data_IF_519535417226
#
_entry.id   IF_519535417226
#
_cell.length_a   1.000
_cell.length_b   1.000
_cell.length_c   1.000
_cell.angle_alpha   90.00
_cell.angle_beta   90.00
_cell.angle_gamma   90.00
#
_symmetry.space_group_name_H-M   'P 1'
#
loop_
_entity.id
_entity.type
_entity.pdbx_description
1 polymer ?
#
# COMPACT_ATOMS: atom_id res chain seq x y z
N UNK A 1 79.22 -5.72 -41.77
CA UNK A 1 78.28 -5.32 -40.17
C UNK A 1 77.90 -3.63 -39.95
N UNK A 2 76.40 -3.64 -40.23
CA UNK A 2 75.87 -2.37 -39.56
C UNK A 2 74.82 -2.46 -38.93
N UNK A 3 75.12 -2.06 -37.27
CA UNK A 3 74.19 -2.43 -36.39
C UNK A 3 72.96 -1.29 -36.83
N UNK A 4 71.80 -1.15 -37.10
CA UNK A 4 70.50 -0.43 -37.50
C UNK A 4 70.27 -0.17 -35.74
N UNK A 5 70.07 1.38 -35.37
CA UNK A 5 69.52 1.59 -34.79
C UNK A 5 68.15 1.35 -34.13
N UNK A 6 67.38 1.58 -33.28
CA UNK A 6 65.94 1.64 -33.06
C UNK A 6 65.81 2.97 -33.32
N UNK A 7 64.54 3.13 -33.81
CA UNK A 7 63.28 4.24 -33.97
C UNK A 7 62.67 4.61 -32.59
N UNK A 8 62.99 5.79 -32.40
CA UNK A 8 62.56 6.44 -31.03
C UNK A 8 61.17 6.63 -31.78
N UNK A 9 60.16 6.03 -30.68
CA UNK A 9 58.71 6.60 -30.70
C UNK A 9 58.28 8.10 -30.49
N UNK A 10 57.47 9.09 -31.13
CA UNK A 10 57.53 10.02 -31.01
C UNK A 10 56.20 10.18 -29.89
N UNK A 11 56.11 10.41 -28.95
CA UNK A 11 54.95 10.92 -28.14
C UNK A 11 54.07 12.12 -28.65
N UNK A 12 53.02 11.86 -29.22
CA UNK A 12 51.79 12.44 -29.73
C UNK A 12 51.39 13.60 -28.63
N UNK A 13 51.90 14.43 -28.21
CA UNK A 13 51.38 15.51 -27.39
C UNK A 13 50.03 15.22 -27.74
N UNK A 14 49.24 15.14 -27.05
CA UNK A 14 47.61 15.41 -26.49
C UNK A 14 47.75 16.96 -26.01
N UNK A 15 47.91 17.85 -26.43
CA UNK A 15 47.77 19.43 -26.25
C UNK A 15 46.04 19.59 -26.82
N UNK A 16 44.60 19.58 -26.06
CA UNK A 16 43.80 20.25 -26.55
C UNK A 16 42.85 19.03 -26.12
N UNK A 17 41.83 18.53 -25.00
CA UNK A 17 41.03 18.93 -24.36
C UNK A 17 40.23 19.80 -23.91
N UNK A 18 39.71 20.46 -23.97
CA UNK A 18 39.18 22.04 -23.69
C UNK A 18 37.51 21.83 -23.57
N UNK A 19 36.94 21.83 -22.52
CA UNK A 19 35.50 21.77 -22.32
C UNK A 19 34.78 20.65 -22.81
N UNK A 20 34.84 19.53 -21.57
CA UNK A 20 33.71 18.98 -21.31
C UNK A 20 33.01 20.07 -20.49
N UNK A 21 31.55 20.22 -20.89
CA UNK A 21 30.78 20.90 -20.48
C UNK A 21 30.49 20.52 -18.77
N UNK A 22 30.95 21.44 -17.92
CA UNK A 22 30.51 21.43 -16.53
C UNK A 22 28.99 20.99 -16.15
N UNK A 23 27.97 20.98 -17.66
CA UNK A 23 26.68 20.08 -17.86
C UNK A 23 26.54 18.61 -17.76
N UNK A 24 27.48 18.32 -17.90
CA UNK A 24 27.92 16.96 -18.14
C UNK A 24 28.48 16.16 -17.29
N UNK A 25 29.32 16.47 -16.46
CA UNK A 25 29.63 16.27 -15.08
C UNK A 25 28.87 16.52 -14.09
N UNK A 26 28.23 17.73 -14.03
CA UNK A 26 26.65 17.19 -13.20
C UNK A 26 25.92 16.65 -13.53
N UNK A 27 25.47 16.49 -15.21
CA UNK A 27 24.62 14.91 -15.30
C UNK A 27 25.09 13.93 -14.56
N UNK A 28 25.84 13.60 -14.70
CA UNK A 28 27.30 12.50 -14.35
C UNK A 28 26.54 12.40 -13.10
N UNK A 29 27.11 13.30 -12.63
CA UNK A 29 27.04 13.43 -10.68
C UNK A 29 25.84 13.40 -10.39
N UNK A 30 24.33 14.10 -10.92
CA UNK A 30 23.38 14.05 -10.30
C UNK A 30 22.49 12.95 -10.53
N UNK A 31 23.21 11.69 -11.65
CA UNK A 31 22.79 10.68 -11.56
C UNK A 31 23.17 10.03 -10.98
N UNK A 32 24.53 9.96 -10.71
CA UNK A 32 25.01 8.99 -9.34
C UNK A 32 24.42 9.47 -7.74
N UNK A 33 24.12 10.74 -7.65
CA UNK A 33 23.80 11.15 -6.49
C UNK A 33 22.63 10.30 -6.49
N UNK A 34 21.45 10.32 -7.18
CA UNK A 34 20.29 9.78 -6.91
C UNK A 34 20.32 8.25 -7.14
N UNK A 35 21.10 8.11 -7.38
CA UNK A 35 21.52 6.07 -7.42
C UNK A 35 21.98 6.23 -6.42
N UNK A 36 23.15 6.69 -5.45
CA UNK A 36 23.58 6.98 -3.93
C UNK A 36 22.33 7.15 -3.06
N UNK A 37 20.95 8.11 -3.65
CA UNK A 37 19.97 8.06 -2.66
C UNK A 37 19.76 7.11 -2.83
N UNK A 38 19.04 6.35 -3.46
CA UNK A 38 18.10 5.20 -4.13
C UNK A 38 18.24 3.95 -2.98
N UNK A 39 19.52 3.65 -1.98
CA UNK A 39 19.24 2.99 -1.01
C UNK A 39 19.22 3.58 0.20
N UNK A 40 18.72 4.68 0.32
CA UNK A 40 18.33 5.14 1.84
C UNK A 40 16.90 6.01 1.21
N UNK A 41 15.84 5.39 0.97
CA UNK A 41 14.86 4.93 0.96
C UNK A 41 14.19 4.70 2.00
N UNK A 42 14.60 4.40 3.20
CA UNK A 42 13.91 4.39 4.48
C UNK A 42 13.93 5.52 5.32
N UNK A 43 13.61 6.83 5.08
CA UNK A 43 13.59 7.80 4.83
C UNK A 43 12.19 8.52 4.61
N UNK A 44 11.78 7.64 4.14
CA UNK A 44 10.02 8.54 2.96
C UNK A 44 9.42 8.89 4.24
N UNK A 45 9.47 10.12 4.85
CA UNK A 45 8.09 10.57 5.09
C UNK A 45 7.09 10.95 4.65
N UNK A 46 6.02 10.57 4.65
CA UNK A 46 4.43 10.47 4.37
C UNK A 46 3.83 11.75 4.49
N UNK A 47 4.63 11.91 6.05
CA UNK A 47 3.60 13.27 6.85
C UNK A 47 4.01 14.60 6.09
N UNK A 48 4.68 15.15 5.28
CA UNK A 48 5.32 16.56 4.75
C UNK A 48 4.01 16.39 3.53
N UNK A 49 4.03 15.04 2.72
CA UNK A 49 2.45 15.58 1.60
C UNK A 49 1.45 15.80 1.83
N UNK A 50 0.74 15.22 3.31
CA UNK A 50 -0.59 15.25 3.49
C UNK A 50 -0.91 16.70 3.81
N UNK A 51 0.19 17.40 4.96
CA UNK A 51 0.54 18.36 5.05
C UNK A 51 0.01 19.80 4.45
N UNK A 52 -0.65 19.69 3.60
CA UNK A 52 -1.22 21.12 2.54
C UNK A 52 -2.86 21.21 2.80
N UNK A 53 -3.00 21.79 3.90
CA UNK A 53 -4.11 22.14 4.74
C UNK A 53 -4.96 21.70 5.72
N UNK A 54 -4.78 21.99 7.27
CA UNK A 54 -5.75 22.12 8.02
C UNK A 54 -4.66 22.31 9.42
N UNK A 55 -4.36 23.67 10.30
CA UNK A 55 -3.72 23.97 11.08
C UNK A 55 -4.52 24.05 12.46
N UNK A 56 -5.18 22.70 12.63
CA UNK A 56 -6.26 22.11 13.84
C UNK A 56 -5.52 21.37 14.92
N UNK A 57 -4.70 21.73 15.77
CA UNK A 57 -4.26 21.33 16.93
C UNK A 57 -5.01 20.29 17.42
N UNK A 58 -5.12 18.98 17.63
CA UNK A 58 -5.82 17.52 18.43
C UNK A 58 -5.91 19.07 19.65
N UNK A 59 -7.28 18.23 20.37
CA UNK A 59 -7.91 18.81 21.02
C UNK A 59 -7.85 17.98 22.32
N UNK A 60 -6.54 17.99 23.34
CA UNK A 60 -6.70 16.66 24.61
C UNK A 60 -7.96 17.02 25.41
N UNK A 61 -8.46 16.09 24.90
CA UNK A 61 -9.45 15.74 26.55
C UNK A 61 -9.00 14.60 26.95
N UNK A 62 -9.33 14.71 28.70
CA UNK A 62 -9.44 13.65 29.39
C UNK A 62 -9.88 12.65 28.56
N UNK A 63 -9.24 11.31 28.79
CA UNK A 63 -9.28 9.82 28.50
C UNK A 63 -10.27 9.25 29.91
N UNK A 64 -11.24 8.76 29.34
CA UNK A 64 -12.03 8.06 30.51
C UNK A 64 -11.12 6.72 30.79
N UNK A 65 -11.27 6.32 32.45
CA UNK A 65 -10.27 5.23 33.05
C UNK A 65 -10.57 4.00 32.67
N UNK A 66 -11.50 3.29 31.84
CA UNK A 66 -12.30 2.08 31.52
C UNK A 66 -11.92 1.21 30.08
N UNK A 67 -10.60 1.25 30.58
CA UNK A 67 -10.06 0.34 29.36
C UNK A 67 -10.74 -1.13 29.65
N UNK A 68 -11.15 -1.69 29.38
CA UNK A 68 -12.18 -3.14 29.40
C UNK A 68 -10.60 -4.09 29.21
N UNK A 69 -10.19 -4.87 30.41
CA UNK A 69 -9.05 -5.80 29.86
C UNK A 69 -9.28 -7.09 28.97
N UNK A 70 -8.87 -6.88 27.69
CA UNK A 70 -8.81 -7.86 26.62
C UNK A 70 -8.43 -9.11 27.07
N UNK A 71 -7.96 -10.00 28.69
CA UNK A 71 -7.95 -11.36 28.87
C UNK A 71 -9.18 -11.58 29.54
N UNK A 72 -10.53 -11.05 29.32
CA UNK A 72 -11.44 -12.02 30.09
C UNK A 72 -12.08 -12.75 28.65
N UNK A 73 -11.94 -12.63 27.40
CA UNK A 73 -12.43 -13.10 26.23
C UNK A 73 -12.05 -14.30 25.52
N UNK A 74 -11.08 -15.07 26.23
CA UNK A 74 -10.56 -16.35 25.31
C UNK A 74 -11.68 -17.35 25.07
N UNK A 75 -12.65 -17.71 25.78
CA UNK A 75 -13.57 -18.83 26.08
C UNK A 75 -14.79 -18.59 25.30
N UNK A 76 -14.83 -18.73 23.81
CA UNK A 76 -15.78 -19.11 23.14
C UNK A 76 -14.95 -19.95 21.22
N UNK A 77 -15.03 -21.03 21.83
CA UNK A 77 -14.49 -22.02 20.84
C UNK A 77 -15.97 -22.31 19.76
N UNK A 78 -16.18 -21.12 19.05
CA UNK A 78 -16.92 -21.69 17.77
C UNK A 78 -15.99 -21.92 16.96
N UNK A 79 -15.43 -22.92 16.23
CA UNK A 79 -14.84 -23.41 15.95
C UNK A 79 -15.83 -23.58 14.81
N UNK A 80 -15.73 -22.78 13.68
CA UNK A 80 -16.82 -22.66 13.04
C UNK A 80 -16.23 -23.28 11.71
N UNK A 81 -17.14 -24.45 11.28
CA UNK A 81 -16.80 -25.47 9.92
C UNK A 81 -16.86 -24.45 8.79
N UNK A 82 -16.04 -23.41 8.28
CA UNK A 82 -15.63 -23.08 7.45
C UNK A 82 -14.65 -23.52 6.74
N UNK A 83 -15.15 -24.66 5.55
CA UNK A 83 -14.53 -24.92 4.24
C UNK A 83 -13.53 -24.53 3.71
N UNK A 84 -13.30 -26.06 2.99
CA UNK A 84 -11.87 -26.94 2.43
C UNK A 84 -11.66 -25.56 1.54
N UNK A 85 -13.01 -24.83 0.64
CA UNK A 85 -12.81 -23.62 -0.17
C UNK A 85 -12.68 -22.61 -0.06
N UNK A 86 -12.48 -21.50 1.60
CA UNK A 86 -11.84 -20.21 1.66
C UNK A 86 -10.21 -20.20 1.40
N UNK A 87 -9.63 -21.55 0.54
CA UNK A 87 -7.83 -21.25 0.14
C UNK A 87 -8.01 -20.18 -1.17
N UNK A 88 -8.98 -19.92 -1.33
CA UNK A 88 -8.63 -19.39 -2.71
C UNK A 88 -9.30 -17.35 -2.74
N UNK A 89 -9.88 -17.38 -1.64
CA UNK A 89 -10.64 -16.01 -1.88
C UNK A 89 -9.12 -14.79 -1.61
N UNK A 90 -9.46 -13.91 -2.52
CA UNK A 90 -9.04 -12.63 -2.45
C UNK A 90 -9.96 -11.88 -1.37
N UNK A 91 -10.37 -10.78 -0.96
CA UNK A 91 -11.28 -10.01 0.01
C UNK A 91 -10.41 -8.47 -0.86
N UNK A 92 -11.71 -7.53 -0.54
CA UNK A 92 -11.86 -6.18 -0.69
C UNK A 92 -13.28 -6.07 0.47
N UNK A 93 -12.52 -4.49 0.64
CA UNK A 93 -13.82 -3.66 1.52
C UNK A 93 -14.08 -2.46 0.63
N UNK A 94 -15.60 -2.46 0.41
CA UNK A 94 -15.65 -1.32 -0.77
C UNK A 94 -17.09 -1.31 -0.09
N UNK A 95 -17.32 0.30 0.94
CA UNK A 95 -18.83 0.75 1.19
C UNK A 95 -19.14 1.90 0.64
N UNK A 96 -20.37 2.01 -0.62
CA UNK A 96 -20.23 3.11 -1.25
C UNK A 96 -20.45 4.33 -0.29
N UNK A 97 -19.73 5.87 -0.37
CA UNK A 97 -20.20 6.72 0.19
C UNK A 97 -20.72 8.09 -0.41
N UNK A 98 -21.34 8.81 0.40
CA UNK A 98 -22.60 9.36 -0.28
C UNK A 98 -21.64 10.62 -0.93
N UNK A 99 -20.42 10.74 -0.80
CA UNK A 99 -20.07 11.68 -1.31
C UNK A 99 -18.73 11.25 -1.91
N UNK A 100 -17.57 12.53 -2.94
CA UNK A 100 -16.77 11.90 -3.74
C UNK A 100 -15.57 11.84 -2.49
N UNK A 101 -14.97 10.62 -2.68
CA UNK A 101 -14.03 10.05 -1.75
C UNK A 101 -12.53 9.46 -2.61
N UNK A 102 -11.64 9.97 -2.09
CA UNK A 102 -10.56 10.07 -2.61
C UNK A 102 -9.81 10.69 -4.16
N UNK A 103 -11.24 11.78 -4.45
CA UNK A 103 -11.05 12.32 -5.39
C UNK A 103 -11.41 11.29 -6.73
N UNK A 104 -12.45 10.76 -6.60
CA UNK A 104 -12.91 10.00 -7.62
C UNK A 104 -14.68 9.76 -7.45
N UNK A 105 -15.58 9.88 -8.57
CA UNK A 105 -16.32 9.29 -8.66
C UNK A 105 -17.42 8.23 -8.74
N UNK A 106 -18.72 7.78 -7.65
CA UNK A 106 -19.09 6.45 -7.38
C UNK A 106 -18.94 5.28 -8.62
N UNK A 107 -18.87 6.21 -10.14
CA UNK A 107 -18.72 5.31 -11.39
C UNK A 107 -17.43 4.90 -11.54
N UNK A 108 -16.71 5.84 -11.10
CA UNK A 108 -15.00 5.76 -11.24
C UNK A 108 -14.41 4.28 -10.16
N UNK A 109 -14.97 4.41 -8.79
CA UNK A 109 -15.13 3.68 -7.73
C UNK A 109 -15.56 2.24 -8.60
N UNK A 110 -16.42 2.54 -8.32
CA UNK A 110 -17.23 0.81 -9.13
C UNK A 110 -16.10 0.26 -10.75
N UNK A 111 -15.98 1.41 -11.55
CA UNK A 111 -14.77 0.75 -12.65
C UNK A 111 -13.72 0.25 -11.66
N UNK A 112 -12.96 1.18 -11.13
CA UNK A 112 -11.81 0.72 -10.30
C UNK A 112 -12.25 -1.58 -9.43
N UNK A 113 -13.03 -1.26 -8.80
CA UNK A 113 -13.28 -2.25 -8.39
C UNK A 113 -13.52 -3.34 -9.21
N UNK A 114 -14.23 -3.33 -10.24
CA UNK A 114 -14.28 -4.34 -11.49
C UNK A 114 -13.09 -4.31 -12.00
N UNK A 115 -12.25 -3.62 -12.43
CA UNK A 115 -10.69 -3.67 -12.80
C UNK A 115 -9.91 -4.87 -11.86
N UNK A 116 -10.05 -4.41 -10.47
CA UNK A 116 -9.26 -5.21 -9.15
C UNK A 116 -9.62 -6.94 -9.45
N UNK A 117 -11.28 -6.82 -9.42
CA UNK A 117 -11.75 -8.08 -9.64
C UNK A 117 -11.39 -8.79 -10.34
N UNK A 118 -11.33 -8.38 -11.93
CA UNK A 118 -11.10 -9.39 -13.37
C UNK A 118 -9.62 -9.08 -12.98
N UNK A 119 -8.33 -8.32 -12.38
CA UNK A 119 -7.44 -8.64 -12.39
C UNK A 119 -6.91 -9.64 -11.14
N UNK A 120 -7.31 -9.99 -9.71
CA UNK A 120 -7.39 -10.51 -9.25
C UNK A 120 -7.46 -12.04 -9.52
N UNK A 121 -8.72 -12.54 -10.18
CA UNK A 121 -9.11 -13.62 -10.84
C UNK A 121 -8.21 -14.29 -11.91
N UNK A 122 -7.92 -13.41 -13.11
CA UNK A 122 -7.03 -13.88 -14.10
C UNK A 122 -5.44 -14.07 -13.04
N UNK A 123 -5.40 -13.63 -11.83
CA UNK A 123 -4.31 -14.41 -11.14
C UNK A 123 -4.32 -15.62 -10.19
N UNK A 124 -5.62 -16.46 -10.50
CA UNK A 124 -6.54 -17.43 -10.35
C UNK A 124 -7.67 -17.16 -9.00
N UNK A 125 -7.12 -15.99 -8.11
CA UNK A 125 -8.16 -16.12 -7.37
C UNK A 125 -10.21 -15.76 -7.14
N UNK A 126 -10.50 -16.31 -6.19
CA UNK A 126 -11.67 -15.89 -6.37
C UNK A 126 -11.83 -14.52 -5.61
N UNK A 127 -12.89 -13.71 -5.64
CA UNK A 127 -12.75 -12.14 -5.25
C UNK A 127 -14.20 -11.87 -4.68
N UNK A 128 -14.14 -11.49 -3.40
CA UNK A 128 -15.28 -11.00 -3.04
C UNK A 128 -14.89 -9.70 -1.97
N UNK A 129 -16.53 -8.47 -2.61
CA UNK A 129 -16.45 -8.01 -1.93
C UNK A 129 -17.10 -7.85 -0.43
N UNK A 130 -16.27 -7.02 0.29
CA UNK A 130 -17.09 -7.30 1.68
C UNK A 130 -17.54 -5.79 1.63
N UNK A 131 -18.70 -5.72 2.63
CA UNK A 131 -19.67 -4.28 3.04
C UNK A 131 -19.66 -4.03 4.21
N UNK A 132 -20.46 -2.80 4.97
CA UNK A 132 -20.43 -2.56 6.21
C UNK A 132 -21.47 -3.63 6.99
N UNK A 133 -22.43 -4.65 6.06
CA UNK A 133 -22.83 -5.81 6.42
C UNK A 133 -22.71 -6.78 7.05
N UNK A 134 -21.44 -6.93 6.47
CA UNK A 134 -20.78 -8.20 6.88
C UNK A 134 -19.45 -7.73 8.07
N UNK A 135 -19.15 -6.36 8.41
CA UNK A 135 -18.95 -5.81 9.45
C UNK A 135 -20.48 -5.93 10.79
N UNK A 136 -21.39 -5.92 10.10
CA UNK A 136 -22.13 -5.82 11.20
C UNK A 136 -22.53 -7.23 11.89
N UNK A 137 -22.00 -7.99 11.55
CA UNK A 137 -22.07 -9.68 11.73
C UNK A 137 -20.77 -9.68 13.06
N UNK A 138 -19.68 -9.00 13.06
CA UNK A 138 -19.04 -8.90 14.10
C UNK A 138 -19.98 -8.21 15.67
N UNK A 139 -19.89 -9.06 16.66
CA UNK A 139 -20.25 -9.16 18.05
C UNK A 139 -20.17 -7.52 18.42
N UNK A 140 -19.11 -6.96 18.31
CA UNK A 140 -18.30 -5.80 18.41
C UNK A 140 -18.38 -4.67 17.69
N UNK A 141 -19.10 -4.75 16.76
CA UNK A 141 -19.51 -3.76 15.90
C UNK A 141 -20.23 -2.36 16.37
N UNK A 142 -21.01 -2.63 17.39
CA UNK A 142 -21.50 -1.56 17.92
C UNK A 142 -20.52 -1.02 18.87
N UNK A 143 -19.83 -1.89 19.67
CA UNK A 143 -18.60 -1.18 20.28
C UNK A 143 -17.85 -0.32 19.62
N UNK A 144 -17.22 -0.88 18.55
CA UNK A 144 -16.26 0.48 17.71
C UNK A 144 -17.19 1.20 17.25
N UNK A 145 -17.92 1.48 16.92
CA UNK A 145 -19.01 2.58 16.07
C UNK A 145 -19.08 3.35 17.42
N UNK A 146 -19.25 3.04 18.45
CA UNK A 146 -20.02 4.00 19.80
C UNK A 146 -18.14 4.63 20.48
N UNK A 147 -17.20 3.94 20.14
CA UNK A 147 -16.20 4.25 20.81
C UNK A 147 -15.40 5.01 19.98
N UNK A 148 -15.23 5.14 18.86
CA UNK A 148 -14.50 6.01 17.87
C UNK A 148 -15.83 7.04 17.65
N UNK A 149 -16.60 6.99 17.88
CA UNK A 149 -17.51 8.37 17.46
C UNK A 149 -17.53 8.81 18.51
N UNK A 150 -17.53 8.50 19.90
CA UNK A 150 -17.19 9.46 21.18
C UNK A 150 -16.05 9.83 21.43
N UNK A 151 -14.72 9.27 21.10
CA UNK A 151 -13.76 9.69 21.62
C UNK A 151 -12.77 10.70 20.42
N UNK A 152 -13.28 10.20 19.14
CA UNK A 152 -13.01 10.77 17.99
C UNK A 152 -14.06 11.94 16.76
N UNK A 153 -15.02 12.63 17.67
CA UNK A 153 -16.47 12.72 16.51
C UNK A 153 -16.21 13.61 15.30
N UNK A 154 -14.60 14.00 15.02
CA UNK A 154 -14.19 14.61 13.98
C UNK A 154 -13.90 13.53 12.52
N UNK A 155 -14.04 12.17 13.18
CA UNK A 155 -13.52 10.89 12.13
C UNK A 155 -14.22 10.93 11.01
N UNK A 156 -14.01 11.22 9.42
CA UNK A 156 -15.08 10.99 8.88
C UNK A 156 -15.55 9.55 8.37
N UNK A 157 -16.17 10.00 8.25
CA UNK A 157 -17.38 8.13 7.48
C UNK A 157 -16.15 7.55 7.18
N UNK A 158 -15.53 7.82 6.40
CA UNK A 158 -13.98 7.11 5.62
C UNK A 158 -13.42 6.32 6.39
N UNK A 159 -13.25 6.98 7.03
CA UNK A 159 -12.13 6.61 8.24
C UNK A 159 -12.24 5.79 9.23
N UNK A 160 -13.80 5.73 9.84
CA UNK A 160 -14.63 4.91 10.54
C UNK A 160 -14.40 3.51 9.81
N UNK A 161 -14.99 3.28 8.64
CA UNK A 161 -15.27 2.70 7.39
C UNK A 161 -13.74 1.57 7.19
N UNK A 162 -12.43 2.46 7.10
CA UNK A 162 -11.24 1.78 7.04
C UNK A 162 -11.04 1.23 8.44
N UNK A 163 -11.44 1.11 9.81
CA UNK A 163 -11.41 0.18 11.12
C UNK A 163 -12.62 -0.51 10.90
N UNK A 164 -13.67 -0.88 10.55
CA UNK A 164 -14.90 -1.73 10.19
C UNK A 164 -14.37 -2.78 9.48
N UNK A 165 -13.51 -2.71 8.29
CA UNK A 165 -13.13 -3.87 7.33
C UNK A 165 -12.43 -4.71 8.32
N UNK A 166 -11.66 -4.58 9.29
CA UNK A 166 -10.86 -5.29 9.62
C UNK A 166 -12.22 -6.36 10.67
N UNK A 167 -13.21 -5.90 10.86
CA UNK A 167 -14.51 -6.35 11.79
C UNK A 167 -15.15 -7.51 10.57
N UNK A 168 -15.29 -6.54 9.35
CA UNK A 168 -15.47 -7.76 8.20
C UNK A 168 -15.14 -8.25 7.46
N UNK A 169 -13.05 -8.19 7.92
CA UNK A 169 -12.54 -10.22 7.65
C UNK A 169 -12.37 -10.94 8.53
N UNK A 170 -12.53 -10.60 9.97
CA UNK A 170 -12.49 -11.87 10.88
C UNK A 170 -14.09 -12.31 10.90
N UNK A 171 -15.10 -12.06 10.30
CA UNK A 171 -16.47 -12.33 10.19
C UNK A 171 -16.58 -13.20 9.06
N UNK A 172 -15.84 -13.48 8.11
CA UNK A 172 -15.92 -14.46 7.18
C UNK A 172 -14.22 -15.25 6.93
N UNK A 173 -13.94 -15.72 7.92
CA UNK A 173 -12.75 -16.53 8.20
C UNK A 173 -11.76 -16.37 8.12
N UNK A 174 -11.30 -15.88 7.90
CA UNK A 174 -10.35 -14.63 7.61
C UNK A 174 -9.89 -14.37 6.27
N UNK A 175 -8.70 -15.20 5.50
CA UNK A 175 -8.42 -14.96 4.52
C UNK A 175 -7.29 -13.80 3.92
N UNK A 176 -7.01 -13.73 2.84
CA UNK A 176 -6.17 -12.38 2.03
C UNK A 176 -7.28 -11.22 2.28
N UNK A 177 -7.14 -10.19 2.57
CA UNK A 177 -7.69 -8.77 2.15
C UNK A 177 -6.64 -8.20 1.41
N UNK A 178 -7.32 -7.36 0.20
CA UNK A 178 -6.48 -6.25 -0.30
C UNK A 178 -7.06 -4.76 -0.72
N UNK A 179 -6.82 -3.69 -0.65
CA UNK A 179 -7.22 -2.68 -0.69
C UNK A 179 -7.46 -2.62 -2.65
N UNK A 180 -8.96 -2.03 -2.77
CA UNK A 180 -9.22 -2.24 -4.42
C UNK A 180 -8.52 -1.60 -4.78
N UNK A 181 -7.54 -0.50 -4.91
CA UNK A 181 -6.81 -0.55 -5.14
C UNK A 181 -5.12 -1.09 -5.65
N UNK A 182 -5.63 -2.26 -4.71
CA UNK A 182 -4.34 -2.93 -4.76
C UNK A 182 -4.65 -4.31 -5.58
N UNK A 183 -3.46 -4.59 -7.04
CA UNK A 183 -3.38 -4.84 -8.11
C UNK A 183 -2.15 -6.07 -7.82
N UNK A 184 -2.81 -7.27 -8.19
CA UNK A 184 -1.67 -8.82 -8.12
C UNK A 184 -0.34 -8.32 -8.82
N UNK A 185 0.72 -8.97 -8.04
CA UNK A 185 1.97 -8.98 -9.41
C UNK A 185 2.17 -10.33 -9.49
N UNK A 186 3.09 -10.79 -8.92
CA UNK A 186 3.55 -11.93 -8.88
C UNK A 186 2.60 -13.50 -7.59
N UNK A 187 1.93 -12.63 -7.26
CA UNK A 187 1.01 -13.21 -6.37
C UNK A 187 -0.11 -14.35 -7.32
N UNK A 188 0.53 -15.49 -7.36
CA UNK A 188 -0.68 -16.44 -7.87
C UNK A 188 -1.26 -17.40 -6.78
N UNK A 189 -2.83 -17.77 -6.85
CA UNK A 189 -3.58 -18.08 -6.01
C UNK A 189 -3.41 -19.56 -5.48
N UNK A 190 -3.04 -20.44 -6.62
CA UNK A 190 -2.12 -21.76 -6.59
C UNK A 190 -1.10 -22.18 -5.26
N UNK A 191 -0.34 -21.08 -5.23
CA UNK A 191 1.32 -20.95 -4.02
C UNK A 191 0.73 -20.53 -2.45
N UNK A 192 -0.89 -20.33 -2.25
CA UNK A 192 -1.31 -19.70 -1.13
C UNK A 192 -2.71 -20.53 -0.64
N UNK A 193 -2.60 -22.21 -0.92
CA UNK A 193 -3.68 -23.02 -0.58
C UNK A 193 -3.37 -22.52 1.25
N UNK A 194 -2.30 -22.40 1.59
CA UNK A 194 -2.33 -22.02 3.13
C UNK A 194 -1.82 -21.01 3.62
N UNK A 195 -2.15 -19.99 4.60
CA UNK A 195 -2.48 -18.76 4.85
C UNK A 195 -0.92 -18.61 5.28
N UNK A 196 -0.21 -17.94 5.20
CA UNK A 196 1.56 -17.19 5.67
C UNK A 196 1.58 -17.70 7.18
N UNK A 197 2.90 -17.51 7.44
CA UNK A 197 2.99 -17.76 9.22
C UNK A 197 2.30 -18.36 10.09
N UNK A 198 1.79 -19.39 9.38
CA UNK A 198 0.65 -20.59 10.37
C UNK A 198 -0.78 -19.85 10.66
N UNK A 199 -0.92 -18.76 9.47
CA UNK A 199 -2.42 -17.56 9.85
C UNK A 199 -2.22 -16.89 10.51
N UNK A 200 -0.92 -16.19 11.17
CA UNK A 200 -0.29 -15.12 11.97
C UNK A 200 -0.98 -14.13 11.17
N UNK A 201 -1.23 -12.90 11.59
CA UNK A 201 -1.22 -11.81 11.06
C UNK A 201 -0.28 -11.18 9.69
N UNK A 202 -0.68 -11.13 8.92
CA UNK A 202 0.93 -10.86 8.44
C UNK A 202 0.57 -9.53 7.25
N UNK A 203 1.16 -8.53 7.25
CA UNK A 203 1.05 -7.29 6.32
C UNK A 203 2.28 -7.40 5.16
N UNK A 204 1.68 -6.65 3.97
CA UNK A 204 2.36 -7.16 3.09
C UNK A 204 3.11 -5.79 2.73
N UNK A 205 2.93 -4.89 2.77
CA UNK A 205 3.29 -3.22 3.08
C UNK A 205 3.80 -3.08 4.40
N UNK A 206 4.40 -1.71 4.35
CA UNK A 206 5.03 -1.38 5.43
C UNK A 206 3.75 -1.05 6.31
N UNK A 207 2.89 -0.37 6.13
CA UNK A 207 1.77 0.27 7.80
C UNK A 207 0.46 0.31 6.70
N UNK A 208 0.84 0.42 5.11
CA UNK A 208 -0.69 0.60 4.66
C UNK A 208 -1.13 -0.76 4.32
N UNK A 209 -2.58 -1.14 5.09
CA UNK A 209 -2.93 -1.93 4.86
C UNK A 209 -3.47 -2.79 3.14
N UNK A 210 -2.91 -1.90 2.94
CA UNK A 210 -3.13 -2.70 1.20
C UNK A 210 -2.65 -3.98 0.39
N UNK A 211 -2.36 -5.00 1.22
CA UNK A 211 -2.29 -6.29 1.37
C UNK A 211 -2.26 -6.80 2.58
N UNK A 212 -2.98 -7.96 2.83
CA UNK A 212 -2.61 -8.22 4.68
C UNK A 212 -3.09 -9.90 4.38
N UNK A 213 -2.91 -10.88 5.20
CA UNK A 213 -3.39 -11.89 5.23
C UNK A 213 -3.19 -12.41 6.93
N UNK A 214 -4.10 -13.37 7.33
CA UNK A 214 -4.59 -14.04 8.55
C UNK A 214 -5.75 -14.68 8.75
N UNK A 215 -6.09 -15.81 10.09
CA UNK A 215 -7.09 -16.13 10.28
C UNK A 215 -8.46 -15.03 10.66
N UNK A 216 -8.90 -15.79 11.51
CA UNK A 216 -10.14 -15.15 11.93
C UNK A 216 -10.22 -14.17 13.00
N UNK A 217 -9.84 -15.11 13.57
CA UNK A 217 -9.19 -14.51 14.91
C UNK A 217 -8.02 -13.79 15.16
N UNK A 218 -7.02 -13.72 14.06
CA UNK A 218 -5.95 -13.15 13.81
C UNK A 218 -6.31 -11.55 13.38
N UNK A 219 -7.37 -11.51 12.63
CA UNK A 219 -8.29 -10.21 11.99
C UNK A 219 -9.07 -9.68 13.42
N UNK A 220 -9.55 -10.20 14.10
CA UNK A 220 -10.48 -9.66 15.07
C UNK A 220 -9.52 -9.82 16.08
N UNK A 221 -7.94 -9.84 16.42
CA UNK A 221 -7.23 -9.61 17.50
C UNK A 221 -6.61 -7.87 16.63
N UNK A 222 -6.34 -7.94 15.47
CA UNK A 222 -5.58 -6.69 15.02
C UNK A 222 -6.71 -5.64 15.00
N UNK A 223 -8.35 -5.72 14.61
CA UNK A 223 -9.41 -5.17 14.62
C UNK A 223 -9.10 -4.45 16.12
N UNK A 224 -8.70 -5.00 17.39
CA UNK A 224 -8.78 -4.55 18.97
C UNK A 224 -7.30 -4.17 19.16
N UNK A 225 -6.14 -4.59 18.36
CA UNK A 225 -5.24 -3.57 18.54
C UNK A 225 -4.78 -2.04 17.61
N UNK A 226 -5.69 -2.28 16.78
CA UNK A 226 -5.79 -1.01 15.87
C UNK A 226 -6.97 0.01 17.40
N UNK A 227 -8.29 -0.30 17.39
CA UNK A 227 -8.38 0.55 18.57
C UNK A 227 -8.02 0.82 19.86
N UNK A 228 -7.22 -0.09 20.04
CA UNK A 228 -6.38 0.17 21.26
C UNK A 228 -5.38 1.24 20.90
N UNK A 229 -4.31 1.23 19.83
CA UNK A 229 -3.76 2.12 19.37
C UNK A 229 -4.21 3.01 18.89
N UNK A 230 -5.31 4.03 18.96
CA UNK A 230 -5.94 5.04 18.45
C UNK A 230 -6.21 5.91 19.85
N UNK A 231 -6.93 5.24 20.95
CA UNK A 231 -6.81 5.29 22.28
C UNK A 231 -5.69 5.60 23.13
N UNK A 232 -4.51 5.11 22.67
CA UNK A 232 -3.24 5.34 23.78
C UNK A 232 -3.09 7.04 23.77
N UNK A 233 -2.66 7.25 24.93
CA UNK A 233 -2.27 8.71 25.33
C UNK A 233 -1.22 9.14 24.20
N UNK A 234 -0.36 8.32 23.82
CA UNK A 234 0.52 8.56 23.15
C UNK A 234 0.43 8.83 21.65
N UNK A 235 -0.87 7.99 21.23
CA UNK A 235 -1.51 8.08 19.84
C UNK A 235 -1.45 9.43 19.71
N UNK A 236 -0.29 9.87 18.80
CA UNK A 236 -0.25 11.60 18.05
C UNK A 236 -0.74 11.36 16.33
N UNK A 237 -0.86 10.69 15.81
CA UNK A 237 -1.65 10.73 14.66
C UNK A 237 -2.88 10.93 14.12
N UNK A 238 -3.62 11.22 12.90
CA UNK A 238 -5.12 11.24 12.15
C UNK A 238 -5.23 9.69 12.74
N UNK A 239 -6.80 9.51 13.06
CA UNK A 239 -7.81 8.54 13.06
C UNK A 239 -7.79 7.61 12.58
N UNK A 240 -6.88 7.20 11.84
CA UNK A 240 -7.21 6.06 10.22
C UNK A 240 -6.38 4.78 10.52
N UNK A 241 -6.67 3.69 10.53
CA UNK A 241 -6.25 2.14 10.47
C UNK A 241 -4.73 2.07 9.95
N UNK A 242 -4.44 2.88 9.07
CA UNK A 242 -2.78 3.14 8.51
C UNK A 242 -1.93 3.59 9.09
N UNK A 243 -2.45 4.66 9.92
CA UNK A 243 -1.44 5.27 10.92
C UNK A 243 -1.62 4.58 12.58
N UNK A 244 -2.51 3.94 12.93
CA UNK A 244 -2.96 2.46 13.92
C UNK A 244 -1.89 1.88 13.56
N UNK A 245 -1.79 1.08 12.33
CA UNK A 245 -0.70 0.07 12.19
C UNK A 245 0.45 0.84 11.79
N UNK A 246 0.82 1.88 11.69
CA UNK A 246 2.22 2.85 12.14
C UNK A 246 2.41 2.63 13.23
N UNK A 247 1.42 2.91 14.35
CA UNK A 247 1.87 2.84 15.74
C UNK A 247 2.24 1.68 16.00
N UNK A 248 1.43 0.53 16.09
CA UNK A 248 1.48 -0.57 16.09
C UNK A 248 2.94 -1.06 15.90
N UNK A 249 3.28 -1.24 14.42
CA UNK A 249 4.31 -1.23 14.36
C UNK A 249 5.74 -0.99 14.57
N UNK A 250 5.60 0.23 15.16
CA UNK A 250 6.77 1.13 15.87
C UNK A 250 6.79 0.86 17.51
N UNK A 251 5.48 0.66 18.21
CA UNK A 251 5.55 0.66 19.34
C UNK A 251 5.08 -1.13 19.73
N UNK A 252 4.83 -1.91 19.09
CA UNK A 252 4.71 -3.22 19.28
C UNK A 252 5.16 -4.46 18.14
N UNK A 253 6.49 -4.15 17.73
CA UNK A 253 6.40 -5.18 16.25
C UNK A 253 6.13 -6.25 16.46
N UNK A 254 6.68 -6.96 18.03
CA UNK A 254 6.20 -8.57 17.83
C UNK A 254 4.54 -8.69 17.15
N UNK A 255 3.71 -7.91 17.53
CA UNK A 255 2.18 -7.97 17.33
C UNK A 255 1.92 -8.32 15.85
N UNK A 256 2.44 -8.28 15.11
CA UNK A 256 2.48 -8.68 13.46
C UNK A 256 3.29 -8.60 12.70
N UNK A 257 3.69 -9.08 11.33
CA UNK A 257 5.20 -9.86 10.56
C UNK A 257 4.79 -9.02 9.53
N UNK A 258 5.65 -7.77 8.68
CA UNK A 258 5.82 -7.66 8.03
C UNK A 258 6.31 -7.82 6.99
N UNK A 259 6.53 -7.73 5.50
CA UNK A 259 7.10 -8.51 4.36
C UNK A 259 7.64 -7.18 3.06
N UNK A 260 7.20 -6.31 3.06
CA UNK A 260 7.49 -5.22 2.30
C UNK A 260 7.33 -5.67 0.61
N UNK A 261 6.42 -6.76 0.19
CA UNK A 261 5.93 -7.56 -0.70
C UNK A 261 5.24 -6.27 -1.68
N UNK A 262 4.01 -5.41 -1.27
CA UNK A 262 3.60 -4.72 -1.84
C UNK A 262 4.54 -3.51 -2.47
N UNK A 263 4.53 -2.87 -3.77
CA UNK A 263 5.21 -2.10 -4.57
C UNK A 263 4.20 -1.23 -4.43
N UNK A 264 4.19 0.30 -3.52
CA UNK A 264 3.23 1.45 -3.85
C UNK A 264 3.92 2.65 -4.55
N UNK A 265 4.61 2.51 -5.61
CA UNK A 265 4.66 3.57 -6.68
C UNK A 265 4.37 3.26 -8.13
N UNK A 266 4.35 3.82 -9.24
CA UNK A 266 3.85 3.68 -10.29
C UNK A 266 5.43 4.37 -11.18
N UNK A 267 6.72 2.82 -11.36
CA UNK A 267 7.31 3.69 -12.50
C UNK A 267 7.23 3.15 -13.62
N UNK A 268 7.07 4.27 -14.67
CA UNK A 268 7.70 4.22 -15.85
C UNK A 268 8.91 4.38 -15.90
N UNK A 269 9.91 3.83 -16.90
CA UNK A 269 11.16 3.93 -17.13
C UNK A 269 10.83 5.48 -18.33
N UNK A 270 11.96 6.32 -18.52
CA UNK A 270 11.83 7.16 -19.59
C UNK A 270 11.29 6.76 -20.57
N UNK A 271 10.99 5.88 -21.16
CA UNK A 271 10.35 5.65 -22.44
C UNK A 271 9.23 5.14 -22.09
N UNK A 272 8.11 5.09 -21.05
CA UNK A 272 7.17 4.94 -20.90
C UNK A 272 6.68 3.23 -20.78
N UNK A 273 7.77 2.30 -20.30
CA UNK A 273 8.01 1.52 -19.86
C UNK A 273 8.18 0.59 -19.14
N UNK A 274 7.25 -0.10 -18.46
CA UNK A 274 6.83 -1.00 -17.07
C UNK A 274 8.23 -1.40 -16.65
N UNK A 275 9.16 -0.87 -15.67
CA UNK A 275 10.49 -1.52 -15.13
C UNK A 275 10.47 -2.13 -14.59
N UNK A 276 10.36 -3.89 -14.97
CA UNK A 276 10.03 -5.41 -14.64
C UNK A 276 11.34 -5.56 -13.24
N UNK A 277 12.34 -5.11 -13.68
CA UNK A 277 13.74 -5.54 -12.40
C UNK A 277 13.53 -5.18 -11.05
N UNK A 278 12.34 -4.09 -11.01
CA UNK A 278 11.64 -3.21 -9.70
C UNK A 278 10.50 -3.70 -9.16
N UNK A 279 9.66 -4.80 -9.92
CA UNK A 279 8.66 -5.37 -9.76
C UNK A 279 8.58 -6.78 -9.74
N UNK A 280 10.09 -7.45 -9.61
CA UNK A 280 10.35 -8.61 -9.85
C UNK A 280 10.40 -9.34 -8.06
N UNK A 281 9.58 -10.37 -8.06
CA UNK A 281 9.58 -11.18 -6.28
C UNK A 281 8.73 -9.98 -5.58
N UNK A 282 7.39 -8.96 -6.38
CA UNK A 282 6.83 -8.24 -5.62
C UNK A 282 5.21 -8.99 -5.44
N UNK A 283 4.33 -8.65 -4.55
CA UNK A 283 3.28 -9.60 -4.67
C UNK A 283 1.95 -8.74 -5.72
N UNK A 284 2.29 -7.40 -4.91
CA UNK A 284 0.93 -6.58 -5.56
C UNK A 284 1.91 -5.35 -5.65
N UNK A 285 0.90 -4.33 -6.14
CA UNK A 285 1.10 -3.25 -6.62
C UNK A 285 -0.02 -2.55 -5.81
N UNK A 286 0.10 -1.32 -5.24
CA UNK A 286 -0.52 -0.48 -4.81
C UNK A 286 -0.79 1.01 -5.44
N UNK A 287 -1.70 1.16 -6.26
CA UNK A 287 -1.89 2.52 -6.72
C UNK A 287 -2.54 3.62 -6.14
N UNK A 288 -2.42 3.92 -5.27
CA UNK A 288 -2.66 5.05 -4.08
C UNK A 288 -2.50 6.16 -4.51
N UNK A 289 -3.83 6.89 -4.36
CA UNK A 289 -4.18 8.36 -4.88
C UNK A 289 -2.89 9.06 -4.91
N UNK A 290 -1.86 9.01 -3.96
CA UNK A 290 -0.99 9.32 -3.38
C UNK A 290 0.49 8.87 -4.42
N UNK A 291 0.46 7.67 -4.79
CA UNK A 291 1.53 7.21 -6.27
C UNK A 291 0.69 7.36 -7.17
N UNK A 292 -0.65 7.89 -7.56
CA UNK A 292 -1.05 8.48 -8.66
C UNK A 292 -0.47 9.54 -9.27
N UNK A 293 -0.47 10.47 -7.83
CA UNK A 293 -0.59 12.27 -8.45
C UNK A 293 0.99 12.55 -8.25
N UNK A 294 1.86 11.50 -7.70
CA UNK A 294 3.69 11.67 -7.63
C UNK A 294 4.12 11.01 -9.15
N UNK A 295 3.52 9.99 -9.58
CA UNK A 295 3.66 9.72 -10.94
C UNK A 295 2.94 10.71 -11.62
N UNK A 296 2.26 11.13 -11.87
CA UNK A 296 1.83 12.47 -12.75
C UNK A 296 2.43 13.54 -12.72
N UNK A 297 2.68 14.16 -11.59
CA UNK A 297 3.54 14.84 -11.43
C UNK A 297 5.09 15.00 -11.67
N UNK A 298 5.73 13.36 -12.13
CA UNK A 298 6.86 13.36 -12.33
C UNK A 298 7.38 12.84 -13.83
N UNK A 299 5.37 12.82 -14.35
CA UNK A 299 5.34 13.00 -16.22
C UNK A 299 5.23 11.22 -16.75
N UNK A 300 5.12 10.56 -15.45
CA UNK A 300 5.24 8.99 -15.95
C UNK A 300 4.22 8.01 -16.46
N UNK A 301 3.00 8.85 -15.82
CA UNK A 301 1.60 8.60 -17.13
C UNK A 301 1.28 9.40 -18.46
N UNK A 302 1.19 8.49 -19.28
CA UNK A 302 1.10 8.99 -20.63
C UNK A 302 -0.19 9.52 -21.04
N UNK A 303 -0.42 10.62 -21.29
CA UNK A 303 -1.80 11.43 -21.28
C UNK A 303 -2.02 12.37 -20.28
N UNK A 304 -1.47 12.35 -18.92
CA UNK A 304 -1.31 13.07 -17.81
C UNK A 304 -0.66 14.02 -18.14
N UNK A 305 -0.37 15.29 -17.57
CA UNK A 305 0.55 16.32 -17.23
C UNK A 305 0.46 16.59 -15.98
N UNK A 306 0.99 17.67 -15.38
CA UNK A 306 1.32 17.52 -13.86
C UNK A 306 -0.17 18.67 -13.37
N UNK A 307 -0.61 19.08 -14.24
CA UNK A 307 -2.02 20.14 -13.88
C UNK A 307 -3.27 19.00 -14.38
N UNK A 308 -3.32 17.71 -14.20
CA UNK A 308 -4.60 17.04 -14.97
C UNK A 308 -4.28 15.81 -13.68
N UNK A 309 -3.97 16.92 -12.31
CA UNK A 309 -3.81 15.17 -11.37
C UNK A 309 -5.41 14.94 -10.71
N UNK A 310 -6.07 15.45 -10.87
CA UNK A 310 -7.97 15.08 -10.41
C UNK A 310 -8.24 14.50 -11.36
N UNK A 311 -7.78 14.68 -12.72
CA UNK A 311 -8.51 13.62 -13.94
C UNK A 311 -8.05 12.69 -13.64
N UNK A 312 -6.43 12.12 -13.60
CA UNK A 312 -5.65 11.19 -12.69
C UNK A 312 -5.86 10.18 -12.07
N UNK A 313 -6.18 10.99 -10.62
CA UNK A 313 -7.06 10.38 -9.64
C UNK A 313 -8.12 9.79 -9.98
N UNK A 314 -9.46 10.43 -10.96
CA UNK A 314 -10.66 10.19 -11.69
C UNK A 314 -10.78 8.62 -12.39
N UNK A 315 -9.14 8.98 -13.23
CA UNK A 315 -8.77 7.74 -14.37
C UNK A 315 -8.40 6.79 -13.35
N UNK A 316 -7.77 6.45 -12.41
CA UNK A 316 -7.25 5.43 -11.69
C UNK A 316 -7.32 4.50 -12.64
N UNK A 317 -8.81 3.85 -12.20
CA UNK A 317 -8.82 2.32 -12.73
C UNK A 317 -8.77 1.83 -14.37
N UNK A 318 -7.89 3.07 -15.01
CA UNK A 318 -7.78 3.13 -16.71
C UNK A 318 -6.56 2.67 -16.18
N UNK A 319 -5.44 3.71 -15.98
CA UNK A 319 -4.12 3.27 -15.03
C UNK A 319 -3.85 2.35 -14.51
N UNK A 320 -4.43 2.23 -13.64
CA UNK A 320 -3.98 0.28 -13.17
C UNK A 320 -3.80 -0.45 -14.42
N UNK A 321 -5.43 -0.99 -14.92
CA UNK A 321 -5.60 -1.45 -16.03
C UNK A 321 -4.59 -1.64 -17.17
N UNK A 322 -3.94 -0.75 -17.80
CA UNK A 322 -3.06 -0.19 -18.91
C UNK A 322 -1.43 -0.53 -17.98
N UNK A 323 -1.30 -0.60 -16.75
CA UNK A 323 -0.27 -0.65 -16.55
C UNK A 323 -0.20 -2.30 -15.84
N UNK A 324 -0.76 -2.88 -15.88
CA UNK A 324 -1.04 -4.38 -15.21
C UNK A 324 -0.81 -5.04 -16.48
N UNK A 325 -1.65 -4.47 -17.36
CA UNK A 325 -1.39 -5.08 -18.90
C UNK A 325 -0.40 -5.25 -19.35
N UNK A 326 0.67 -3.74 -19.22
CA UNK A 326 1.55 -3.38 -19.92
C UNK A 326 2.82 -4.72 -18.83
N UNK A 327 2.39 -4.66 -17.53
CA UNK A 327 3.58 -5.74 -16.61
C UNK A 327 3.39 -6.79 -17.15
N UNK A 328 2.27 -7.80 -17.44
CA UNK A 328 1.86 -9.04 -17.60
C UNK A 328 2.97 -9.21 -18.79
N UNK A 329 2.75 -8.28 -20.48
CA UNK A 329 3.14 -8.44 -21.81
C UNK A 329 4.37 -8.48 -21.41
N UNK A 330 5.21 -7.78 -20.87
CA UNK A 330 6.76 -7.36 -20.80
C UNK A 330 7.32 -8.22 -19.64
N UNK A 331 6.68 -7.97 -18.31
CA UNK A 331 7.61 -8.92 -17.38
C UNK A 331 7.33 -10.71 -16.89
N UNK A 332 6.39 -10.92 -18.15
CA UNK A 332 5.94 -12.49 -17.86
C UNK A 332 6.09 -13.27 -19.14
N UNK A 333 6.87 -12.40 -20.05
CA UNK A 333 6.98 -13.81 -21.52
C UNK A 333 8.42 -14.40 -21.23
#
# INVERSE_FOLDING_TARGET
MTVKQPRRLRLLGFKKFKKISLLCLMTVAAVTYMYESENQLEDFDPIRFLTIGNNDKPVGGAFPENIIPLEERRNDTIRTQYHEDANNYIYTFFSPLTTMTAGMTSNSHNKLLKAWEEAWQNAGWKTKVLTIEDAKIHKDFDLFNRVIAKNFPQTSEYDRLCFLRWLAMSTVGGGFMADYDTFPLEMKAQEYINLPNDGNFTGFDRFVPALASGSAEEWDRMAHELLNAILSPDYSYFVHDMYALLYIRDNSPETLIFKGDVFSSIFYDISGKVDCSRLEGKKAIHFSHAAIAETVKSGGVVGFNGNNIGEAIEQRWKISQDFISKWRMKCHD
#
